data_IF_149995317314
#
_entry.id   IF_149995317314
#
_cell.length_a   1.000
_cell.length_b   1.000
_cell.length_c   1.000
_cell.angle_alpha   90.00
_cell.angle_beta   90.00
_cell.angle_gamma   90.00
#
_symmetry.space_group_name_H-M   'P 1'
#
loop_
_entity.id
_entity.type
_entity.pdbx_description
1 polymer ?
#
# COMPACT_ATOMS: atom_id res chain seq x y z
N UNK A 1 22.39 -13.58 0.18
CA UNK A 1 21.58 -13.94 -0.05
C UNK A 1 20.70 -14.81 0.74
N UNK A 2 19.28 -14.61 1.37
CA UNK A 2 18.89 -16.15 2.13
C UNK A 2 17.83 -16.23 1.78
N UNK A 3 17.65 -17.60 0.68
CA UNK A 3 16.62 -18.01 0.66
C UNK A 3 15.78 -19.37 1.08
N UNK A 4 14.70 -19.45 1.51
CA UNK A 4 13.57 -20.70 1.49
C UNK A 4 14.21 -21.76 1.01
N UNK A 5 13.78 -22.86 1.98
CA UNK A 5 14.09 -24.05 1.81
C UNK A 5 12.71 -24.24 1.09
N UNK A 6 12.49 -25.69 -0.38
CA UNK A 6 11.14 -25.36 -0.28
C UNK A 6 10.22 -26.37 0.55
N UNK A 7 10.54 -26.71 1.41
CA UNK A 7 9.65 -26.43 2.54
C UNK A 7 8.45 -25.46 3.16
N UNK A 8 10.22 -24.05 3.27
CA UNK A 8 10.32 -23.10 4.01
C UNK A 8 9.23 -22.64 2.91
N UNK A 9 9.16 -22.82 1.65
CA UNK A 9 8.14 -21.60 0.85
C UNK A 9 7.06 -22.17 0.83
N UNK A 10 6.83 -23.54 0.79
CA UNK A 10 5.22 -24.13 0.93
C UNK A 10 4.60 -23.79 2.31
N UNK A 11 5.25 -23.40 3.45
CA UNK A 11 4.98 -23.14 4.70
C UNK A 11 4.67 -21.61 4.48
N UNK A 12 5.21 -21.13 3.93
CA UNK A 12 5.37 -19.72 3.74
C UNK A 12 3.97 -18.82 2.95
N UNK A 13 3.94 -19.92 1.73
CA UNK A 13 2.91 -19.31 0.77
C UNK A 13 1.67 -20.10 2.01
N UNK A 14 1.14 -21.01 2.59
CA UNK A 14 0.07 -21.44 3.30
C UNK A 14 -0.65 -20.15 4.33
N UNK A 15 0.69 -20.13 5.28
CA UNK A 15 0.54 -18.94 6.32
C UNK A 15 0.15 -17.41 6.07
N UNK A 16 1.09 -16.89 4.62
CA UNK A 16 0.92 -15.62 4.27
C UNK A 16 -0.87 -15.50 3.79
N UNK A 17 -1.16 -16.28 3.19
CA UNK A 17 -2.66 -16.20 2.79
C UNK A 17 -3.53 -16.13 4.14
N UNK A 18 -3.10 -16.90 5.09
CA UNK A 18 -3.74 -16.58 6.24
C UNK A 18 -3.62 -15.05 6.82
N UNK A 19 -2.09 -14.57 6.88
CA UNK A 19 -1.67 -13.45 7.24
C UNK A 19 -2.55 -12.89 6.74
N UNK A 20 -2.19 -12.26 5.54
CA UNK A 20 -2.34 -11.08 4.38
C UNK A 20 -3.42 -10.75 4.22
N UNK A 21 -4.76 -11.46 4.47
CA UNK A 21 -6.06 -11.56 4.04
C UNK A 21 -6.65 -11.42 5.00
N UNK A 22 -6.45 -11.14 6.21
CA UNK A 22 -7.16 -10.96 7.30
C UNK A 22 -8.37 -9.69 6.75
N UNK A 23 -8.98 -9.39 7.83
CA UNK A 23 -10.61 -7.97 7.96
C UNK A 23 -9.64 -7.06 8.08
N UNK A 24 -8.77 -6.59 9.10
CA UNK A 24 -7.77 -5.24 8.92
C UNK A 24 -6.42 -5.75 8.15
N UNK A 25 -6.07 -4.12 7.97
CA UNK A 25 -4.59 -4.22 7.02
C UNK A 25 -3.86 -4.66 8.62
N UNK A 26 -2.48 -5.16 8.23
CA UNK A 26 -1.55 -5.10 9.05
C UNK A 26 -1.05 -3.94 9.45
N UNK A 27 -0.15 -3.68 10.59
CA UNK A 27 0.56 -2.74 10.88
C UNK A 27 1.78 -2.83 10.31
N UNK A 28 1.99 -1.85 9.28
CA UNK A 28 3.70 -1.84 8.99
C UNK A 28 4.43 -0.34 9.09
N UNK A 29 5.55 -0.25 9.90
CA UNK A 29 6.06 1.11 9.66
C UNK A 29 6.29 2.08 8.78
N UNK A 30 5.75 3.47 9.52
CA UNK A 30 5.72 4.26 8.71
C UNK A 30 4.54 4.71 8.00
N UNK A 31 3.55 3.54 8.43
CA UNK A 31 2.45 4.15 7.46
C UNK A 31 1.11 3.99 8.35
N UNK A 32 0.39 4.60 8.35
CA UNK A 32 -0.91 5.07 9.20
C UNK A 32 -2.56 4.61 7.87
N UNK A 33 -3.78 4.29 8.82
CA UNK A 33 -4.52 3.84 7.76
C UNK A 33 -6.03 5.09 8.23
N UNK A 34 -6.33 5.69 7.33
CA UNK A 34 -7.51 6.11 7.44
C UNK A 34 -8.92 5.45 7.58
N UNK A 35 -10.00 5.33 8.49
CA UNK A 35 -11.24 4.47 8.60
C UNK A 35 -11.68 4.54 7.02
N UNK A 36 -11.64 5.76 6.17
CA UNK A 36 -11.89 5.29 4.97
C UNK A 36 -11.42 4.59 4.24
N UNK A 37 -9.90 4.29 4.14
CA UNK A 37 -9.45 3.03 3.85
C UNK A 37 -9.72 1.75 4.35
N UNK A 38 -9.61 1.91 5.75
CA UNK A 38 -9.98 0.35 6.24
C UNK A 38 -10.93 -0.14 5.60
N UNK A 39 -12.49 0.96 5.48
CA UNK A 39 -13.62 0.83 4.89
C UNK A 39 -13.49 0.14 3.53
N UNK A 40 -12.48 0.56 2.49
CA UNK A 40 -12.17 0.50 0.83
C UNK A 40 -11.09 -1.14 0.74
N UNK A 41 -10.84 -1.19 1.60
CA UNK A 41 -10.17 -2.17 1.89
C UNK A 41 -10.73 -3.78 1.78
N UNK A 42 -11.75 -3.71 3.26
CA UNK A 42 -12.45 -4.67 3.96
C UNK A 42 -13.69 -5.06 2.24
N UNK A 43 -14.14 -3.67 1.62
CA UNK A 43 -14.97 -4.40 0.46
C UNK A 43 -14.15 -5.11 -0.37
N UNK A 44 -12.57 -5.00 -0.53
CA UNK A 44 -11.88 -5.95 -1.82
C UNK A 44 -12.02 -7.53 -1.35
N UNK A 45 -12.18 -8.40 -2.37
CA UNK A 45 -12.16 -9.49 -2.63
C UNK A 45 -10.56 -10.25 -1.71
N UNK A 46 -10.68 -11.25 -1.11
CA UNK A 46 -9.29 -11.40 -0.39
C UNK A 46 -8.18 -11.84 -1.02
N UNK A 47 -8.08 -12.27 -2.31
CA UNK A 47 -6.95 -12.09 -3.15
C UNK A 47 -6.67 -10.37 -3.54
N UNK A 48 -7.26 -9.54 -3.30
CA UNK A 48 -6.79 -8.05 -3.95
C UNK A 48 -6.19 -7.36 -2.64
N UNK A 49 -7.07 -8.23 -1.43
CA UNK A 49 -6.35 -7.54 -0.13
C UNK A 49 -4.82 -7.87 0.28
N UNK A 50 -4.78 -9.42 -0.22
CA UNK A 50 -3.35 -9.85 -0.04
C UNK A 50 -2.42 -9.10 -0.99
N UNK A 51 -3.16 -8.82 -1.80
CA UNK A 51 -1.92 -8.01 -3.25
C UNK A 51 -1.57 -6.76 -2.76
N UNK A 52 -2.60 -6.02 -2.36
CA UNK A 52 -2.24 -4.83 -1.19
C UNK A 52 -1.52 -5.19 -0.25
N UNK A 53 -1.65 -5.71 0.70
CA UNK A 53 -0.84 -6.19 1.69
C UNK A 53 0.84 -6.16 1.58
N UNK A 54 0.77 -7.20 0.33
CA UNK A 54 2.04 -7.44 0.27
C UNK A 54 3.04 -6.31 -0.15
N UNK A 55 1.81 -5.25 -1.67
CA UNK A 55 2.54 -3.93 -1.58
C UNK A 55 2.62 -2.97 -0.67
N UNK A 56 1.54 -2.40 0.37
CA UNK A 56 2.07 -2.53 1.32
C UNK A 56 3.51 -2.81 2.55
N UNK A 57 3.63 -3.59 2.39
CA UNK A 57 4.85 -4.80 3.34
C UNK A 57 5.87 -4.03 2.14
N UNK A 58 6.26 -3.82 1.04
CA UNK A 58 7.01 -3.39 0.24
C UNK A 58 7.08 -1.79 0.32
N UNK A 59 6.01 -0.99 0.19
CA UNK A 59 6.12 -0.12 0.29
C UNK A 59 6.82 0.80 2.10
N UNK A 60 6.50 -0.13 2.69
CA UNK A 60 7.12 0.62 4.11
C UNK A 60 8.61 0.12 4.65
N UNK A 61 8.70 -1.06 3.62
CA UNK A 61 10.40 -1.51 3.39
C UNK A 61 11.28 -0.08 2.82
N UNK A 62 11.01 0.41 1.99
CA UNK A 62 11.16 1.63 0.77
C UNK A 62 11.11 2.93 1.73
N UNK A 63 10.39 2.65 2.92
CA UNK A 63 10.09 4.05 3.71
C UNK A 63 10.71 3.64 4.65
N UNK A 64 11.40 2.93 5.00
CA UNK A 64 11.98 1.94 6.37
C UNK A 64 13.66 2.08 5.85
N UNK A 65 14.11 1.87 4.34
CA UNK A 65 15.30 1.50 4.09
C UNK A 65 15.90 2.80 4.04
N UNK A 66 15.52 3.52 3.13
CA UNK A 66 15.84 5.19 3.14
C UNK A 66 15.95 6.17 4.51
N UNK A 67 16.99 7.16 4.27
CA UNK A 67 16.65 7.99 5.28
C UNK A 67 15.76 9.23 5.32
N UNK A 68 15.53 9.46 3.63
CA UNK A 68 14.24 10.22 2.86
C UNK A 68 13.47 9.02 2.60
N UNK A 69 12.48 8.35 3.38
CA UNK A 69 11.64 7.60 2.81
C UNK A 69 10.60 8.17 1.43
N UNK A 70 10.32 9.23 1.65
CA UNK A 70 8.96 9.52 0.71
C UNK A 70 9.77 10.41 -0.08
N UNK A 71 10.80 11.08 -0.30
CA UNK A 71 11.66 10.99 -1.82
C UNK A 71 11.94 9.72 -2.35
N UNK A 72 12.43 8.70 -1.52
CA UNK A 72 12.70 7.56 -2.13
C UNK A 72 11.12 6.78 -2.84
N UNK A 73 10.10 6.76 -2.22
CA UNK A 73 9.11 6.03 -3.31
C UNK A 73 8.52 7.33 -3.93
N UNK A 74 9.17 8.38 -3.87
CA UNK A 74 8.63 9.25 -5.45
C UNK A 74 9.27 8.54 -6.51
N UNK A 75 10.93 8.22 -6.32
CA UNK A 75 11.63 7.63 -7.47
C UNK A 75 11.56 6.53 -7.42
N UNK A 76 10.62 5.35 -6.36
CA UNK A 76 10.51 4.10 -6.92
C UNK A 76 9.95 3.98 -8.04
N UNK A 77 9.86 2.65 -9.15
CA UNK A 77 9.41 2.32 -9.97
C UNK A 77 8.26 1.51 -10.04
N UNK A 78 7.92 0.97 -8.74
CA UNK A 78 6.94 0.59 -9.07
C UNK A 78 5.38 1.40 -8.05
N UNK A 79 6.53 2.38 -7.30
CA UNK A 79 5.45 2.80 -6.44
C UNK A 79 4.94 4.36 -7.22
N UNK A 80 6.15 4.97 -7.59
CA UNK A 80 6.02 6.36 -7.72
C UNK A 80 5.19 7.36 -7.36
N UNK A 81 5.43 7.88 -6.06
CA UNK A 81 4.16 8.71 -5.23
C UNK A 81 4.26 9.74 -6.31
N UNK A 82 2.91 10.39 -6.81
CA UNK A 82 2.58 11.58 -7.22
C UNK A 82 2.18 12.19 -6.43
N UNK A 83 1.73 13.85 -6.56
CA UNK A 83 0.42 15.09 -6.28
C UNK A 83 -0.70 14.92 -7.12
N UNK A 84 -1.58 15.25 -6.65
CA UNK A 84 -3.13 15.31 -7.49
C UNK A 84 -2.56 16.92 -7.74
N UNK A 85 -3.80 17.00 -8.89
CA UNK A 85 -3.69 18.60 -9.74
C UNK A 85 -4.89 18.98 -9.58
N UNK A 86 -4.75 20.24 -9.02
CA UNK A 86 -5.68 21.27 -9.25
C UNK A 86 -6.48 20.89 -7.74
N UNK A 87 -8.03 20.76 -7.50
CA UNK A 87 -8.87 21.03 -6.56
C UNK A 87 -7.96 20.16 -5.33
N UNK A 88 -7.21 18.69 -5.29
CA UNK A 88 -7.30 17.71 -4.28
C UNK A 88 -5.38 17.95 -4.29
N UNK A 89 -4.74 19.11 -4.62
CA UNK A 89 -3.41 19.27 -4.93
C UNK A 89 -2.40 19.10 -3.25
N UNK A 90 -3.45 18.99 -2.33
CA UNK A 90 -3.05 18.63 -1.09
C UNK A 90 -2.59 16.92 -0.79
N UNK A 91 -3.07 16.36 -1.39
CA UNK A 91 -3.11 14.74 -1.55
C UNK A 91 -2.02 14.24 -2.95
N UNK A 92 -1.49 13.12 -1.97
CA UNK A 92 -0.75 12.26 -3.17
C UNK A 92 -1.37 11.08 -3.60
N UNK A 93 -0.92 10.48 -4.22
CA UNK A 93 -1.18 8.69 -4.83
C UNK A 93 -0.28 7.89 -5.75
N UNK A 94 -0.03 6.48 -5.21
CA UNK A 94 0.57 5.64 -5.54
C UNK A 94 -0.24 4.93 -6.68
N UNK A 95 0.34 4.45 -7.87
CA UNK A 95 -0.86 3.17 -8.29
C UNK A 95 -0.35 1.72 -8.14
N UNK A 96 -1.47 1.15 -7.96
CA UNK A 96 -1.11 -0.41 -7.96
C UNK A 96 -1.23 -1.07 -9.17
N UNK A 97 -0.83 -2.51 -9.38
CA UNK A 97 -1.78 -3.24 -10.52
C UNK A 97 -2.68 -3.13 -10.80
N UNK A 98 -3.33 -3.73 -11.85
CA UNK A 98 -4.96 -3.58 -12.00
C UNK A 98 -5.53 -2.56 -12.28
N UNK A 99 -5.22 -1.39 -12.66
CA UNK A 99 -5.52 0.08 -12.38
C UNK A 99 -6.53 0.39 -11.52
N UNK A 100 -5.64 -0.26 -10.09
CA UNK A 100 -5.95 0.05 -8.48
C UNK A 100 -5.19 1.44 -8.27
N UNK A 101 -5.89 2.40 -7.46
CA UNK A 101 -4.94 3.61 -6.72
C UNK A 101 -5.17 3.80 -4.87
N UNK A 102 -4.20 3.81 -4.46
CA UNK A 102 -4.47 4.39 -3.36
C UNK A 102 -4.14 6.25 -3.20
N UNK A 103 -4.76 6.90 -2.53
CA UNK A 103 -4.59 7.95 -2.12
C UNK A 103 -4.10 8.28 -1.08
N UNK A 104 -3.35 9.09 -0.46
CA UNK A 104 -2.56 9.52 0.74
C UNK A 104 -2.32 10.87 1.10
N UNK A 105 -1.99 10.79 2.62
CA UNK A 105 -1.10 12.27 2.83
C UNK A 105 0.16 11.71 3.51
N UNK A 106 0.95 12.74 2.86
CA UNK A 106 2.69 12.66 3.41
C UNK A 106 2.36 13.90 4.70
N UNK A 107 2.59 13.20 5.59
CA UNK A 107 2.73 13.58 7.07
C UNK A 107 4.30 13.27 7.71
N UNK A 108 5.10 14.34 8.03
CA UNK A 108 6.28 14.33 7.97
C UNK A 108 7.15 13.07 6.87
N UNK A 109 7.48 11.93 7.86
CA UNK A 109 7.85 10.29 6.89
C UNK A 109 7.01 9.39 7.25
N UNK A 110 5.51 9.80 7.25
CA UNK A 110 4.67 8.61 7.47
C UNK A 110 3.60 8.82 6.16
N UNK A 111 3.57 7.90 5.29
CA UNK A 111 2.30 7.98 4.70
C UNK A 111 1.05 7.64 5.34
N UNK A 112 0.15 8.28 5.16
CA UNK A 112 -1.55 7.93 5.64
C UNK A 112 -2.21 7.86 4.58
N UNK A 113 -2.96 6.45 4.70
CA UNK A 113 -3.30 6.16 3.01
C UNK A 113 -5.16 6.28 3.48
N UNK A 114 -5.47 6.67 2.76
CA UNK A 114 -7.07 7.75 2.76
C UNK A 114 -7.73 6.37 2.13
N UNK A 115 -7.69 6.49 0.52
CA UNK A 115 -8.85 5.51 -0.27
C UNK A 115 -8.36 4.28 -0.95
N UNK A 116 -9.04 3.34 -1.38
CA UNK A 116 -7.97 2.53 -2.21
C UNK A 116 -9.05 2.17 -3.02
N UNK A 117 -9.11 2.17 -4.24
CA UNK A 117 -10.00 1.74 -5.19
C UNK A 117 -9.53 1.77 -6.81
N UNK A 118 -10.71 1.66 -7.44
CA UNK A 118 -10.20 1.66 -9.24
C UNK A 118 -10.06 3.19 -9.36
N UNK A 119 -9.02 3.23 -10.25
CA UNK A 119 -8.56 4.48 -10.77
C UNK A 119 -9.66 5.63 -10.64
N UNK A 120 -10.20 5.54 -11.70
CA UNK A 120 -11.25 6.29 -12.14
C UNK A 120 -12.21 6.79 -10.73
N UNK A 121 -12.89 6.15 -9.60
CA UNK A 121 -13.73 6.14 -8.42
C UNK A 121 -12.75 7.42 -7.29
N UNK A 122 -11.53 6.87 -7.46
CA UNK A 122 -10.70 7.37 -6.42
C UNK A 122 -10.23 9.03 -6.99
N UNK A 123 -9.88 9.24 -8.49
CA UNK A 123 -9.75 10.32 -8.80
C UNK A 123 -10.71 11.11 -8.53
N UNK A 124 -12.20 11.08 -8.61
CA UNK A 124 -13.04 11.75 -8.14
C UNK A 124 -13.75 11.69 -6.73
N UNK A 125 -13.09 10.95 -5.85
CA UNK A 125 -13.01 10.87 -4.39
C UNK A 125 -11.61 10.24 -3.70
N UNK A 126 -10.93 11.28 -3.69
CA UNK A 126 -9.46 10.64 -3.26
C UNK A 126 -9.19 10.91 -1.72
#
# INVERSE_FOLDING_TARGET
>A
EMTLSAWGKLIYQKSKEELLSQNKPLKFPKIEYKQSFIDDYQDQPKHERIILQENLARLACVLNINKDGISAVKQDDNFRLRSYVGKHKDLDYFDLQKNRRVSCLVSGNTLQLCRYEEHNYVNDNP
#
